data_IF_659078449870
#
_entry.id   IF_659078449870
#
_cell.length_a   1.000
_cell.length_b   1.000
_cell.length_c   1.000
_cell.angle_alpha   90.00
_cell.angle_beta   90.00
_cell.angle_gamma   90.00
#
_symmetry.space_group_name_H-M   'P 1'
#
loop_
_entity.id
_entity.type
_entity.pdbx_description
1 polymer ?
#
# COMPACT_ATOMS: atom_id res chain seq x y z
N UNK A 1 -24.13 26.23 -24.86
CA UNK A 1 -23.82 24.93 -24.81
C UNK A 1 -22.59 25.05 -23.65
N UNK A 2 -23.01 25.42 -22.66
CA UNK A 2 -21.71 25.60 -21.28
C UNK A 2 -20.46 24.70 -21.12
N UNK A 3 -19.39 25.00 -21.08
CA UNK A 3 -19.04 24.54 -20.15
C UNK A 3 -18.58 24.56 -18.82
N UNK A 4 -18.49 23.40 -17.76
CA UNK A 4 -18.70 23.51 -16.34
C UNK A 4 -17.44 23.37 -16.23
N UNK A 5 -16.23 24.08 -15.40
CA UNK A 5 -15.30 23.71 -15.14
C UNK A 5 -15.52 23.22 -13.70
N UNK A 6 -14.95 22.56 -13.11
CA UNK A 6 -15.11 21.82 -11.50
C UNK A 6 -13.94 22.86 -10.60
N UNK A 7 -14.96 24.08 -10.04
CA UNK A 7 -14.22 24.95 -9.02
C UNK A 7 -13.70 24.37 -7.65
N UNK A 8 -12.55 24.30 -7.09
CA UNK A 8 -12.50 24.14 -6.00
C UNK A 8 -12.84 24.98 -4.61
N UNK A 9 -13.68 25.65 -4.10
CA UNK A 9 -13.90 25.85 -3.31
C UNK A 9 -15.37 25.69 -2.66
N UNK A 10 -15.32 25.03 -1.48
CA UNK A 10 -16.41 24.73 -0.59
C UNK A 10 -15.82 24.00 0.69
N UNK A 11 -15.13 25.02 0.94
CA UNK A 11 -14.72 25.04 2.61
C UNK A 11 -14.69 26.44 3.21
N UNK A 12 -15.51 27.30 3.72
CA UNK A 12 -15.78 28.39 4.18
C UNK A 12 -16.72 28.70 4.77
N UNK A 13 -17.74 27.65 5.14
CA UNK A 13 -19.00 27.83 6.57
C UNK A 13 -19.19 27.06 7.16
N UNK A 14 -18.11 26.87 7.54
CA UNK A 14 -18.24 26.21 9.50
C UNK A 14 -17.54 26.75 10.17
N UNK A 15 -16.75 28.39 10.22
CA UNK A 15 -16.12 29.52 10.68
C UNK A 15 -17.35 30.44 11.62
N UNK A 16 -18.43 30.28 11.66
CA UNK A 16 -19.76 30.77 12.37
C UNK A 16 -20.85 30.23 12.88
N UNK A 17 -20.88 29.79 14.15
CA UNK A 17 -21.80 29.15 15.13
C UNK A 17 -20.85 28.07 16.03
N UNK A 18 -19.59 28.50 16.82
CA UNK A 18 -19.06 27.95 17.80
C UNK A 18 -18.60 28.72 19.26
N UNK A 19 -19.11 30.03 18.98
CA UNK A 19 -18.81 30.82 20.21
C UNK A 19 -19.94 31.49 21.37
N UNK A 20 -21.06 30.43 21.29
CA UNK A 20 -22.38 31.02 22.10
C UNK A 20 -22.34 29.57 22.43
N UNK A 21 -22.01 28.84 23.67
CA UNK A 21 -22.52 27.84 24.59
C UNK A 21 -21.35 27.27 25.61
N UNK A 22 -20.41 28.16 26.66
CA UNK A 22 -19.58 27.62 26.73
C UNK A 22 -19.98 28.30 28.46
N UNK A 23 -21.16 28.25 29.01
CA UNK A 23 -21.35 28.88 30.62
C UNK A 23 -22.64 28.40 30.92
N UNK A 24 -22.68 27.96 32.04
CA UNK A 24 -23.69 27.25 33.09
C UNK A 24 -23.78 25.91 32.89
N UNK A 25 -22.88 25.61 33.99
CA UNK A 25 -24.09 24.44 35.23
C UNK A 25 -22.80 24.29 35.90
N UNK A 26 -22.47 24.91 36.97
CA UNK A 26 -22.09 24.50 38.26
C UNK A 26 -22.89 24.98 39.36
N UNK A 27 -23.11 23.79 40.32
CA UNK A 27 -24.22 23.98 41.34
C UNK A 27 -25.96 23.50 41.28
N UNK A 28 -25.71 22.31 41.77
CA UNK A 28 -26.31 21.67 42.82
C UNK A 28 -26.10 20.55 43.40
N UNK A 29 -24.79 20.71 44.05
CA UNK A 29 -25.74 20.36 46.01
C UNK A 29 -25.63 19.01 46.42
N UNK A 30 -25.11 18.29 46.76
CA UNK A 30 -25.13 17.38 47.55
C UNK A 30 -26.58 17.51 48.63
N UNK A 31 -27.29 16.47 48.46
CA UNK A 31 -28.24 16.61 49.62
C UNK A 31 -29.32 14.95 49.21
N UNK A 32 -29.14 13.77 49.58
CA UNK A 32 -30.01 13.08 50.72
C UNK A 32 -28.78 11.67 50.54
N UNK A 33 -28.53 11.37 52.19
CA UNK A 33 -27.68 9.90 51.64
C UNK A 33 -29.72 9.04 53.03
N UNK A 34 -29.36 8.00 52.83
CA UNK A 34 -30.33 7.13 53.65
C UNK A 34 -32.03 7.19 53.78
N UNK A 35 -32.52 6.36 53.27
CA UNK A 35 -33.02 4.88 53.87
C UNK A 35 -34.00 4.35 52.52
N UNK A 36 -34.20 3.11 52.63
CA UNK A 36 -34.01 1.91 53.20
C UNK A 36 -34.17 0.71 52.55
N UNK A 37 -33.22 -0.12 52.76
CA UNK A 37 -33.81 -1.68 52.36
C UNK A 37 -35.06 -2.20 51.67
N UNK A 38 -34.78 -3.16 50.99
CA UNK A 38 -35.83 -3.61 50.01
C UNK A 38 -35.01 -5.01 49.18
N UNK A 39 -34.98 -5.47 49.94
CA UNK A 39 -34.30 -7.11 49.66
C UNK A 39 -35.02 -7.70 48.18
N UNK A 40 -35.08 -7.07 46.98
CA UNK A 40 -35.40 -7.74 45.93
C UNK A 40 -34.30 -8.72 45.74
N UNK A 41 -34.51 -9.80 45.22
CA UNK A 41 -33.85 -11.16 44.76
C UNK A 41 -32.70 -10.66 44.00
N UNK A 42 -31.86 -10.77 44.05
CA UNK A 42 -30.59 -10.32 42.80
C UNK A 42 -30.52 -11.40 42.13
N UNK A 43 -31.70 -11.65 41.35
CA UNK A 43 -30.64 -12.41 39.89
C UNK A 43 -29.60 -11.51 39.71
N UNK A 44 -28.75 -11.77 40.11
CA UNK A 44 -27.22 -11.22 39.49
C UNK A 44 -27.21 -11.35 37.61
N UNK A 45 -27.60 -10.11 37.11
CA UNK A 45 -27.95 -10.78 35.34
C UNK A 45 -26.68 -11.17 35.23
N UNK A 46 -26.38 -12.88 34.86
CA UNK A 46 -25.19 -13.54 34.19
C UNK A 46 -24.60 -12.46 33.27
N UNK A 47 -23.14 -11.61 32.87
CA UNK A 47 -23.33 -10.97 31.84
C UNK A 47 -23.37 -12.18 30.73
N UNK A 48 -24.32 -11.40 29.84
CA UNK A 48 -24.19 -11.75 28.44
C UNK A 48 -23.15 -12.38 28.00
N UNK A 49 -22.62 -13.50 27.88
CA UNK A 49 -20.93 -13.69 27.03
C UNK A 49 -20.91 -12.71 26.44
N UNK A 50 -20.01 -11.82 26.46
CA UNK A 50 -19.30 -11.14 25.49
C UNK A 50 -19.72 -11.72 23.79
N UNK A 51 -20.23 -10.77 23.32
CA UNK A 51 -20.19 -11.46 21.89
C UNK A 51 -18.72 -11.62 20.95
N UNK A 52 -17.73 -12.79 21.60
CA UNK A 52 -16.75 -12.94 20.93
C UNK A 52 -17.09 -12.19 19.70
N UNK A 53 -16.35 -11.08 19.11
CA UNK A 53 -16.52 -11.01 17.88
C UNK A 53 -15.56 -11.49 16.73
N UNK A 54 -16.43 -12.74 16.44
CA UNK A 54 -15.39 -13.71 15.51
C UNK A 54 -14.91 -13.33 14.25
N UNK A 55 -13.60 -12.96 14.64
CA UNK A 55 -12.96 -12.60 12.94
C UNK A 55 -12.72 -13.31 11.81
N UNK A 56 -13.15 -13.03 10.54
CA UNK A 56 -12.55 -14.32 9.27
C UNK A 56 -11.05 -13.86 9.75
N UNK A 57 -10.24 -14.81 8.58
CA UNK A 57 -9.02 -14.98 8.43
C UNK A 57 -8.35 -13.73 8.16
N UNK A 58 -9.13 -13.05 7.26
CA UNK A 58 -8.66 -11.61 6.57
C UNK A 58 -9.09 -10.61 7.55
N UNK A 59 -9.93 -10.75 8.52
CA UNK A 59 -10.57 -9.74 9.27
C UNK A 59 -9.34 -10.00 10.25
N UNK A 60 -8.95 -10.86 10.66
CA UNK A 60 -7.68 -11.04 11.24
C UNK A 60 -6.40 -10.04 11.17
N UNK A 61 -5.92 -10.60 9.39
CA UNK A 61 -5.05 -10.20 9.24
C UNK A 61 -5.15 -8.41 9.38
N UNK A 62 -6.60 -7.55 8.53
CA UNK A 62 -6.40 -6.47 8.01
C UNK A 62 -5.99 -5.63 9.81
N UNK A 63 -7.00 -6.44 11.21
CA UNK A 63 -6.73 -5.85 12.03
C UNK A 63 -5.88 -6.06 13.14
N UNK A 64 -4.55 -6.74 12.62
CA UNK A 64 -3.36 -6.86 13.71
C UNK A 64 -2.68 -6.14 13.39
N UNK A 65 -2.61 -5.07 12.50
CA UNK A 65 -1.58 -3.96 12.23
C UNK A 65 -2.19 -2.76 12.01
N UNK A 66 -1.19 -2.10 12.16
CA UNK A 66 -1.36 -0.57 11.36
C UNK A 66 -0.73 -0.02 10.20
N UNK A 67 -1.61 0.05 9.22
CA UNK A 67 -1.42 0.29 7.89
C UNK A 67 -0.46 1.60 7.43
N UNK A 68 0.41 1.66 6.80
CA UNK A 68 1.12 2.65 6.25
C UNK A 68 1.17 2.61 4.79
N UNK A 69 1.47 4.00 3.82
CA UNK A 69 1.17 4.32 2.63
C UNK A 69 2.85 3.80 2.48
N UNK A 70 2.63 2.80 1.75
CA UNK A 70 3.97 2.71 0.53
C UNK A 70 3.65 2.93 -0.91
N UNK A 71 2.70 3.23 -1.59
CA UNK A 71 2.47 3.86 -2.76
C UNK A 71 0.75 4.06 -2.78
N UNK A 72 1.12 5.14 -3.62
CA UNK A 72 -0.36 5.79 -3.92
C UNK A 72 -0.77 6.43 -5.49
N UNK A 73 -1.81 6.08 -6.30
CA UNK A 73 -1.71 5.84 -7.82
C UNK A 73 -3.09 6.97 -7.71
N UNK A 74 -3.50 7.72 -8.78
CA UNK A 74 -4.39 8.26 -9.47
C UNK A 74 -4.76 7.89 -11.07
N UNK A 75 -5.92 7.50 -11.26
CA UNK A 75 -5.98 7.34 -12.39
C UNK A 75 -5.41 5.67 -13.14
N UNK A 76 -5.42 5.15 -11.73
CA UNK A 76 -4.95 4.02 -11.96
C UNK A 76 -5.48 2.90 -12.75
N UNK A 77 -6.43 2.32 -13.42
CA UNK A 77 -7.09 2.20 -14.79
C UNK A 77 -6.54 2.34 -15.83
N UNK A 78 -6.22 3.62 -16.41
CA UNK A 78 -5.99 4.53 -17.65
C UNK A 78 -4.28 3.92 -17.83
N UNK A 79 -4.18 4.63 -18.90
CA UNK A 79 -2.95 4.58 -19.42
C UNK A 79 -1.94 5.61 -18.83
N UNK A 80 -2.93 6.57 -18.37
CA UNK A 80 -1.82 7.77 -17.74
C UNK A 80 -1.88 7.70 -16.18
N UNK A 81 -2.15 6.65 -15.37
CA UNK A 81 -2.20 6.50 -14.04
C UNK A 81 -0.93 7.17 -13.32
N UNK A 82 -1.12 8.19 -12.58
CA UNK A 82 0.16 8.88 -12.19
C UNK A 82 0.46 8.21 -10.42
N UNK A 83 1.67 8.68 -10.58
CA UNK A 83 2.15 8.27 -9.30
C UNK A 83 2.15 9.56 -8.18
N UNK A 84 1.31 9.41 -7.04
CA UNK A 84 1.61 10.39 -6.42
C UNK A 84 2.23 10.92 -4.91
N UNK A 85 2.49 9.02 -4.31
CA UNK A 85 3.22 9.15 -3.57
C UNK A 85 4.22 7.78 -3.42
N UNK A 86 5.48 7.63 -3.12
CA UNK A 86 6.14 6.54 -2.98
C UNK A 86 7.13 6.90 -1.31
N UNK A 87 7.48 6.09 -0.57
CA UNK A 87 7.83 6.28 0.43
C UNK A 87 9.41 6.86 0.49
N UNK A 88 9.99 6.35 -0.87
CA UNK A 88 11.18 6.29 -0.90
C UNK A 88 11.57 7.37 -2.37
N UNK A 89 10.61 8.04 -2.49
CA UNK A 89 11.01 8.63 -3.99
C UNK A 89 10.62 10.06 -3.21
N UNK A 90 11.95 10.85 -4.02
CA UNK A 90 12.08 12.54 -3.63
C UNK A 90 10.73 13.52 -3.95
N UNK A 91 10.27 13.04 -4.81
CA UNK A 91 9.35 14.07 -5.94
C UNK A 91 7.76 13.19 -5.91
N UNK A 92 7.86 13.66 -4.61
CA UNK A 92 5.84 13.05 -4.22
C UNK A 92 5.30 14.18 -4.57
N UNK A 93 4.10 14.36 -5.59
CA UNK A 93 3.15 14.59 -5.58
C UNK A 93 1.97 15.34 -4.47
N UNK A 94 2.17 14.38 -3.07
CA UNK A 94 1.12 14.26 -2.28
C UNK A 94 2.18 13.94 -0.76
N UNK A 95 2.35 14.21 0.25
CA UNK A 95 3.21 13.59 1.16
C UNK A 95 2.40 13.08 1.91
N UNK A 96 2.37 11.91 1.68
CA UNK A 96 1.94 10.37 2.98
C UNK A 96 2.86 9.98 3.70
N UNK A 97 3.84 10.65 4.03
CA UNK A 97 4.94 9.54 5.20
C UNK A 97 4.26 9.64 6.57
N UNK A 98 3.04 10.82 7.36
CA UNK A 98 2.34 10.74 8.31
C UNK A 98 1.44 9.63 8.27
N UNK A 99 0.72 9.12 7.39
CA UNK A 99 -0.50 8.62 7.03
C UNK A 99 -0.66 7.06 7.62
N UNK A 100 -1.08 7.23 8.59
CA UNK A 100 -1.11 5.76 9.22
C UNK A 100 -2.72 5.11 9.41
N UNK A 101 -3.10 4.31 9.20
CA UNK A 101 -4.55 3.38 9.00
C UNK A 101 -4.42 2.48 9.78
N UNK A 102 -5.78 2.33 10.80
CA UNK A 102 -5.65 1.05 12.07
C UNK A 102 -7.72 0.85 11.68
N UNK A 103 -7.58 -0.20 11.31
CA UNK A 103 -8.75 -0.84 11.63
C UNK A 103 -9.36 -2.15 12.94
N UNK A 104 -9.85 -1.91 13.59
CA UNK A 104 -9.85 -2.30 15.17
C UNK A 104 -11.33 -3.44 14.74
N UNK A 105 -10.91 -4.74 15.55
CA UNK A 105 -11.72 -5.90 15.62
C UNK A 105 -13.04 -5.49 16.25
N UNK A 106 -13.74 -4.30 16.96
CA UNK A 106 -14.93 -4.34 16.79
C UNK A 106 -15.59 -3.15 15.84
N UNK A 107 -15.14 -2.84 14.70
CA UNK A 107 -15.47 -2.40 13.52
C UNK A 107 -14.96 -0.77 13.52
N UNK A 108 -14.36 -0.53 14.33
CA UNK A 108 -13.79 1.03 14.80
C UNK A 108 -12.89 1.33 13.88
N UNK A 109 -12.52 2.33 13.33
CA UNK A 109 -11.38 2.77 12.64
C UNK A 109 -11.17 3.66 12.79
N UNK A 110 -10.04 4.26 12.99
CA UNK A 110 -8.89 5.89 12.60
C UNK A 110 -7.73 5.84 11.88
N UNK A 111 -7.76 6.79 10.94
CA UNK A 111 -6.74 7.65 10.67
C UNK A 111 -6.14 9.10 11.10
N UNK A 112 -4.78 8.83 10.88
CA UNK A 112 -4.21 9.78 10.75
C UNK A 112 -3.84 10.33 9.33
N UNK A 113 -3.78 11.85 9.13
CA UNK A 113 -4.27 11.94 7.57
C UNK A 113 -3.04 12.68 7.28
N UNK A 114 -2.46 12.78 6.01
CA UNK A 114 -1.56 13.86 5.59
C UNK A 114 -0.72 15.09 5.93
N UNK A 115 -1.83 15.57 7.01
CA UNK A 115 -1.83 17.02 7.61
C UNK A 115 -0.98 16.14 9.10
N UNK A 116 -1.66 15.54 9.36
CA UNK A 116 -1.37 14.72 10.91
C UNK A 116 -2.85 15.07 11.44
N UNK A 117 -3.68 15.11 10.85
CA UNK A 117 -5.14 15.22 11.64
C UNK A 117 -5.48 13.75 11.71
N UNK A 118 -6.46 13.50 13.18
CA UNK A 118 -6.95 12.45 13.54
C UNK A 118 -8.70 12.45 12.85
N UNK A 119 -8.82 11.16 12.13
CA UNK A 119 -10.19 10.91 11.77
C UNK A 119 -10.60 9.53 12.57
N UNK A 120 -11.72 9.10 12.52
CA UNK A 120 -12.25 8.55 13.60
C UNK A 120 -13.22 7.90 11.94
N UNK A 121 -13.82 6.97 12.41
CA UNK A 121 -14.85 6.25 11.93
C UNK A 121 -15.46 4.78 11.92
N UNK A 122 -15.75 3.94 10.96
CA UNK A 122 -16.22 2.32 11.31
C UNK A 122 -15.93 1.85 9.95
N UNK A 123 -15.86 0.18 10.13
CA UNK A 123 -15.49 0.10 8.95
C UNK A 123 -15.76 -1.50 8.76
N UNK A 124 -16.42 -2.24 7.96
CA UNK A 124 -16.76 -3.60 7.62
C UNK A 124 -16.27 -4.36 6.33
N UNK A 125 -16.37 -5.60 6.25
CA UNK A 125 -16.07 -6.24 4.23
C UNK A 125 -17.51 -6.25 4.07
N UNK A 126 -17.77 -6.43 2.80
CA UNK A 126 -18.70 -6.30 2.14
C UNK A 126 -18.28 -7.64 0.62
N UNK A 127 -19.14 -8.21 0.24
CA UNK A 127 -18.79 -8.86 -1.10
C UNK A 127 -17.83 -9.94 -1.16
N UNK A 128 -18.62 -10.81 0.30
CA UNK A 128 -17.90 -11.93 0.41
C UNK A 128 -16.35 -11.31 0.79
N UNK A 129 -16.07 -10.47 1.98
CA UNK A 129 -14.25 -9.89 1.78
C UNK A 129 -13.81 -9.93 0.83
N UNK A 130 -14.21 -9.31 -0.37
CA UNK A 130 -13.35 -8.78 -1.42
C UNK A 130 -13.29 -7.74 -1.39
N UNK A 131 -14.46 -6.42 -0.74
CA UNK A 131 -14.68 -5.52 -0.34
C UNK A 131 -14.47 -4.71 0.92
N UNK A 132 -14.39 -3.44 0.89
CA UNK A 132 -14.14 -3.22 2.41
C UNK A 132 -14.86 -1.51 2.34
N UNK A 133 -15.42 -1.59 3.32
CA UNK A 133 -16.28 -0.20 3.05
C UNK A 133 -16.03 0.95 4.54
N UNK A 134 -15.74 1.84 4.42
CA UNK A 134 -14.64 2.73 5.23
C UNK A 134 -15.88 4.18 5.68
N UNK A 135 -16.53 4.06 6.61
CA UNK A 135 -17.15 5.34 7.39
C UNK A 135 -16.67 6.47 7.58
N UNK A 136 -16.01 7.35 6.92
CA UNK A 136 -15.51 8.38 8.01
C UNK A 136 -16.12 9.71 7.85
N UNK A 137 -15.65 10.87 7.44
CA UNK A 137 -15.88 12.32 7.24
C UNK A 137 -16.84 11.92 5.78
N UNK A 138 -16.32 10.82 4.93
CA UNK A 138 -17.28 10.20 3.70
C UNK A 138 -17.70 8.95 3.88
N UNK A 139 -17.91 8.01 3.05
CA UNK A 139 -17.81 6.75 2.78
C UNK A 139 -17.50 6.26 1.64
N UNK A 140 -16.09 5.44 1.22
CA UNK A 140 -15.48 4.85 0.72
C UNK A 140 -15.44 3.92 0.45
N UNK A 141 -16.21 3.23 -0.55
CA UNK A 141 -16.06 1.58 -1.21
C UNK A 141 -14.45 1.28 -2.29
N UNK A 142 -14.06 0.12 -1.40
CA UNK A 142 -13.07 -0.29 -1.83
C UNK A 142 -12.75 -1.64 -2.31
N UNK A 143 -12.62 -2.29 -3.87
CA UNK A 143 -11.64 -3.71 -3.65
C UNK A 143 -10.37 -3.80 -3.22
N UNK A 144 -10.81 -5.01 -2.08
CA UNK A 144 -9.48 -5.93 -1.83
C UNK A 144 -8.71 -6.13 -2.80
N UNK A 145 -7.50 -5.81 -3.34
CA UNK A 145 -6.90 -6.54 -4.02
C UNK A 145 -5.65 -6.91 -3.53
N UNK A 146 -5.12 -7.24 -2.76
CA UNK A 146 -4.08 -8.13 -1.96
C UNK A 146 -4.50 -7.35 -0.17
N UNK A 147 -4.55 -8.78 0.36
CA UNK A 147 -3.83 -8.67 2.00
C UNK A 147 -3.59 -10.00 2.29
N UNK A 148 -2.51 -9.45 2.91
CA UNK A 148 -1.47 -10.52 3.21
C UNK A 148 -0.93 -9.87 4.92
N UNK A 149 -0.28 -10.43 5.91
CA UNK A 149 0.04 -9.87 7.06
C UNK A 149 1.47 -8.89 7.11
N UNK A 150 1.74 -8.46 5.66
CA UNK A 150 2.57 -7.14 5.66
C UNK A 150 1.92 -6.10 4.62
N UNK A 151 1.29 -6.60 3.62
CA UNK A 151 0.47 -5.71 2.65
C UNK A 151 -0.94 -5.95 2.24
N UNK A 152 -1.34 -4.69 2.21
CA UNK A 152 -2.69 -4.08 2.04
C UNK A 152 -3.06 -3.25 0.45
N UNK A 153 -3.56 -3.92 -0.19
CA UNK A 153 -3.79 -3.25 -1.24
C UNK A 153 -5.20 -3.00 -1.66
N UNK A 154 -5.79 -1.77 -1.91
CA UNK A 154 -6.56 -1.59 -2.66
C UNK A 154 -7.16 -0.94 -3.57
N UNK A 155 -8.44 -0.47 -4.48
CA UNK A 155 -8.65 0.33 -5.46
C UNK A 155 -9.66 0.29 -5.41
N UNK A 156 -10.43 1.92 -4.79
CA UNK A 156 -11.96 2.19 -5.03
C UNK A 156 -12.57 1.82 -6.19
N UNK A 157 -13.52 1.46 -6.20
CA UNK A 157 -14.58 0.36 -7.04
C UNK A 157 -14.49 1.34 -8.32
N UNK A 158 -14.65 2.78 -8.93
CA UNK A 158 -14.53 3.53 -9.85
C UNK A 158 -13.31 3.79 -10.89
N UNK A 159 -11.67 2.94 -9.96
CA UNK A 159 -10.57 2.73 -10.53
C UNK A 159 -9.81 4.00 -10.40
N UNK A 160 -10.25 5.11 -10.02
CA UNK A 160 -9.10 6.41 -10.22
C UNK A 160 -8.65 6.69 -9.17
N UNK A 161 -8.42 5.59 -7.68
CA UNK A 161 -6.99 5.74 -6.88
C UNK A 161 -6.83 3.99 -6.60
N UNK A 162 -5.80 4.12 -6.16
CA UNK A 162 -5.28 2.92 -6.11
C UNK A 162 -4.30 2.83 -4.86
N UNK A 163 -4.21 2.27 -3.85
CA UNK A 163 -3.21 2.16 -2.87
C UNK A 163 -2.62 0.96 -2.28
N UNK A 164 -1.48 1.09 -2.07
CA UNK A 164 -0.77 0.42 -1.26
C UNK A 164 -0.05 0.33 0.07
N UNK A 165 -0.55 -0.10 1.18
CA UNK A 165 -0.40 0.31 2.31
C UNK A 165 0.56 -1.07 3.02
N UNK A 166 1.34 -0.59 3.73
CA UNK A 166 2.04 -1.96 4.54
C UNK A 166 2.03 -1.84 5.59
N UNK A 167 2.46 -3.20 6.94
CA UNK A 167 2.66 -2.82 8.45
C UNK A 167 4.08 -2.41 8.31
N UNK A 168 5.13 -2.72 7.79
CA UNK A 168 6.44 -2.82 7.75
C UNK A 168 7.12 -2.20 6.24
N UNK A 169 8.16 -1.52 6.05
CA UNK A 169 8.35 -1.15 4.54
C UNK A 169 9.62 -2.20 4.31
N UNK A 170 9.39 -2.15 3.02
CA UNK A 170 10.83 -3.03 3.01
C UNK A 170 12.14 -2.37 3.13
N UNK A 171 12.87 -3.49 3.49
CA UNK A 171 14.18 -3.18 4.28
C UNK A 171 15.78 -4.19 3.51
N UNK A 172 16.41 -3.69 3.12
CA UNK A 172 17.32 -4.88 2.66
C UNK A 172 17.95 -5.77 3.58
N UNK A 173 18.25 -7.04 3.42
CA UNK A 173 18.54 -8.15 4.43
C UNK A 173 20.07 -7.97 4.33
N UNK A 174 20.41 -7.38 5.81
CA UNK A 174 22.14 -7.64 6.43
C UNK A 174 22.49 -8.71 6.43
N UNK A 175 21.98 -10.19 6.85
CA UNK A 175 22.02 -11.15 6.89
C UNK A 175 22.95 -11.76 6.02
N UNK A 176 22.83 -11.30 4.81
CA UNK A 176 23.46 -12.38 3.45
C UNK A 176 24.14 -11.29 2.83
N UNK A 177 24.81 -11.85 1.54
CA UNK A 177 25.40 -10.83 1.15
C UNK A 177 24.45 -10.72 -0.34
N UNK A 178 24.91 -9.46 -0.83
CA UNK A 178 23.49 -9.47 -2.28
C UNK A 178 23.76 -10.39 -3.07
N UNK A 179 24.86 -11.14 -3.77
CA UNK A 179 25.11 -11.53 -4.69
C UNK A 179 24.71 -13.43 -4.19
N UNK A 180 24.31 -13.82 -2.35
CA UNK A 180 23.70 -14.39 -2.20
C UNK A 180 22.42 -14.25 -2.34
N UNK A 181 21.81 -13.02 -1.85
CA UNK A 181 20.47 -12.82 -2.23
C UNK A 181 19.64 -12.87 -3.70
N UNK A 182 20.84 -11.98 -4.66
CA UNK A 182 20.40 -12.09 -6.23
C UNK A 182 20.26 -13.50 -6.83
N UNK A 183 21.39 -14.53 -6.36
CA UNK A 183 21.07 -15.80 -6.85
C UNK A 183 20.43 -16.46 -6.22
N UNK A 184 20.23 -16.22 -4.79
CA UNK A 184 19.03 -17.06 -4.20
C UNK A 184 17.63 -17.80 -4.52
N UNK A 185 17.26 -17.09 -6.03
CA UNK A 185 15.60 -16.97 -6.52
C UNK A 185 15.90 -16.37 -7.79
N UNK A 186 14.75 -17.10 -8.16
CA UNK A 186 14.41 -15.71 -9.79
C UNK A 186 13.29 -15.40 -9.83
N UNK A 187 13.43 -13.51 -10.35
CA UNK A 187 12.85 -12.79 -9.99
C UNK A 187 11.87 -12.21 -11.12
N UNK A 188 10.69 -11.95 -11.02
CA UNK A 188 9.86 -11.38 -11.88
C UNK A 188 9.19 -9.91 -11.63
N UNK A 189 9.12 -8.87 -12.43
CA UNK A 189 8.77 -7.57 -12.14
C UNK A 189 7.35 -7.71 -11.14
N UNK A 190 7.19 -7.18 -10.35
CA UNK A 190 5.80 -6.18 -9.59
C UNK A 190 5.12 -5.09 -10.12
N UNK A 191 6.21 -4.07 -9.95
CA UNK A 191 6.00 -2.76 -10.67
C UNK A 191 7.28 -2.03 -11.50
N UNK A 192 7.26 -1.00 -12.59
CA UNK A 192 8.13 -0.47 -13.31
C UNK A 192 7.55 0.60 -13.56
N UNK A 193 8.23 1.96 -13.35
CA UNK A 193 8.34 2.89 -13.79
C UNK A 193 9.42 3.72 -15.09
N UNK A 194 8.95 4.69 -15.40
CA UNK A 194 9.48 5.54 -16.05
C UNK A 194 9.38 7.16 -15.44
N UNK A 195 10.44 8.02 -15.73
CA UNK A 195 10.84 9.37 -15.06
C UNK A 195 10.64 9.31 -13.46
N UNK A 196 11.18 8.04 -12.94
CA UNK A 196 10.50 7.78 -11.05
C UNK A 196 11.22 9.48 -10.58
N UNK A 197 11.96 9.34 -10.49
CA UNK A 197 13.02 10.79 -9.66
C UNK A 197 12.15 11.97 -10.40
N UNK A 198 11.23 12.08 -11.12
CA UNK A 198 10.74 13.42 -11.67
C UNK A 198 9.53 13.43 -10.91
N UNK A 199 8.55 14.77 -11.11
CA UNK A 199 6.97 15.46 -10.78
C UNK A 199 6.34 14.29 -11.08
N UNK A 200 6.47 13.86 -12.64
CA UNK A 200 5.73 12.97 -13.09
C UNK A 200 6.57 11.25 -13.11
N UNK A 201 6.10 10.59 -12.59
CA UNK A 201 6.53 9.20 -12.97
C UNK A 201 5.66 8.67 -13.12
N UNK A 202 5.58 7.40 -14.63
CA UNK A 202 4.94 7.28 -15.49
C UNK A 202 4.96 5.45 -15.35
N UNK A 203 3.62 5.23 -14.28
CA UNK A 203 3.50 3.63 -14.20
C UNK A 203 3.06 3.16 -15.74
N UNK A 204 4.22 2.75 -16.04
CA UNK A 204 4.39 1.80 -17.34
C UNK A 204 3.98 -0.09 -17.35
N UNK A 205 4.38 -0.27 -16.07
CA UNK A 205 3.69 -2.07 -15.48
C UNK A 205 3.70 -2.01 -14.48
N UNK A 206 2.32 -2.67 -13.97
CA UNK A 206 2.19 -3.42 -12.83
C UNK A 206 1.27 -4.61 -13.04
N UNK A 207 1.82 -5.69 -11.99
CA UNK A 207 1.09 -6.98 -12.25
C UNK A 207 -0.36 -6.31 -11.41
N UNK A 208 -1.08 -7.02 -12.47
CA UNK A 208 -2.51 -7.27 -12.09
C UNK A 208 -3.01 -5.40 -12.45
N UNK A 209 -2.47 -4.46 -12.91
CA UNK A 209 -2.92 -3.48 -13.85
C UNK A 209 -3.68 -3.51 -15.26
N UNK A 210 -4.54 -3.16 -15.80
CA UNK A 210 -5.09 -3.20 -16.72
C UNK A 210 -4.59 -1.80 -17.48
N UNK A 211 -4.33 -2.46 -18.45
CA UNK A 211 -3.63 -1.18 -19.88
C UNK A 211 -2.27 -1.01 -19.51
N UNK A 212 -1.44 -1.73 -18.92
CA UNK A 212 0.01 -2.07 -18.91
C UNK A 212 0.08 -1.04 -20.54
N UNK A 213 1.51 0.11 -20.48
CA UNK A 213 2.08 0.02 -21.79
C UNK A 213 3.17 -0.32 -21.93
N UNK A 214 4.01 -1.42 -21.08
CA UNK A 214 5.40 -1.92 -21.27
C UNK A 214 4.87 -3.39 -21.21
N UNK A 215 4.39 -4.18 -21.74
CA UNK A 215 3.69 -5.65 -21.50
C UNK A 215 5.04 -6.48 -21.81
N UNK A 216 6.16 -6.00 -22.13
CA UNK A 216 7.63 -6.70 -22.32
C UNK A 216 7.95 -7.75 -20.86
N UNK A 217 6.98 -6.88 -19.82
CA UNK A 217 7.64 -7.63 -18.33
C UNK A 217 6.37 -8.38 -18.17
N UNK A 218 5.34 -8.95 -18.81
CA UNK A 218 4.49 -10.23 -18.67
C UNK A 218 5.00 -11.17 -18.70
N UNK A 219 5.32 -12.12 -17.05
CA UNK A 219 5.84 -12.72 -16.72
C UNK A 219 7.03 -12.91 -17.55
N UNK A 220 7.61 -12.12 -17.57
CA UNK A 220 9.37 -11.94 -17.35
C UNK A 220 10.00 -12.52 -15.93
N UNK A 221 10.65 -13.37 -16.77
CA UNK A 221 11.80 -13.75 -15.02
C UNK A 221 12.99 -13.70 -15.08
N UNK A 222 13.94 -13.15 -14.37
CA UNK A 222 15.39 -13.15 -14.36
C UNK A 222 15.75 -13.67 -13.47
N UNK A 223 16.80 -14.60 -13.87
CA UNK A 223 17.94 -15.31 -12.97
C UNK A 223 19.33 -14.92 -12.89
N UNK A 224 19.87 -14.41 -11.62
CA UNK A 224 21.42 -14.38 -11.64
C UNK A 224 22.16 -15.72 -10.99
N UNK A 225 22.83 -15.93 -11.86
CA UNK A 225 23.76 -17.19 -11.45
C UNK A 225 24.90 -16.85 -10.96
N UNK A 226 25.33 -17.89 -9.83
CA UNK A 226 26.62 -17.65 -9.35
C UNK A 226 28.14 -17.38 -9.94
N UNK A 227 27.64 -18.28 -11.05
CA UNK A 227 29.24 -17.66 -11.61
C UNK A 227 29.16 -16.50 -12.70
N UNK A 228 27.84 -15.70 -12.50
CA UNK A 228 28.25 -14.30 -12.69
C UNK A 228 27.08 -13.89 -14.38
N UNK A 229 26.44 -15.25 -14.35
CA UNK A 229 25.46 -15.48 -15.94
C UNK A 229 24.57 -14.72 -15.49
N UNK A 230 23.57 -14.29 -16.26
CA UNK A 230 22.21 -14.52 -16.66
C UNK A 230 21.49 -14.69 -17.27
N UNK A 231 19.86 -15.01 -16.68
CA UNK A 231 18.75 -15.57 -17.93
C UNK A 231 17.45 -15.01 -17.79
N UNK A 232 17.03 -13.71 -18.81
CA UNK A 232 15.70 -13.79 -18.74
C UNK A 232 15.02 -14.84 -19.71
N UNK A 233 14.01 -15.14 -19.27
CA UNK A 233 12.80 -15.92 -19.79
C UNK A 233 12.03 -15.17 -20.08
N UNK A 234 11.02 -14.82 -21.23
CA UNK A 234 10.39 -14.02 -21.40
C UNK A 234 8.82 -15.34 -21.72
N UNK A 235 7.87 -14.03 -22.12
CA UNK A 235 6.45 -14.89 -22.17
C UNK A 235 6.24 -16.19 -23.18
N UNK A 236 6.82 -15.75 -24.08
CA UNK A 236 6.86 -16.65 -25.50
C UNK A 236 8.00 -17.57 -25.06
N UNK A 237 8.75 -17.86 -24.29
CA UNK A 237 9.41 -18.85 -24.20
C UNK A 237 11.00 -18.09 -24.42
N UNK A 238 11.14 -17.29 -25.11
CA UNK A 238 12.63 -17.08 -25.47
C UNK A 238 13.55 -16.50 -24.31
N UNK A 239 14.71 -16.74 -24.72
CA UNK A 239 15.96 -17.04 -23.87
C UNK A 239 16.56 -15.84 -24.44
N UNK A 240 16.86 -14.72 -23.31
CA UNK A 240 18.21 -13.62 -23.48
C UNK A 240 19.42 -14.09 -22.06
N UNK A 241 20.06 -14.77 -22.66
CA UNK A 241 21.13 -14.12 -21.57
C UNK A 241 22.55 -13.29 -21.45
N UNK A 242 22.65 -13.44 -20.43
CA UNK A 242 23.90 -12.26 -19.96
C UNK A 242 24.80 -12.91 -19.23
N UNK A 243 26.01 -10.95 -18.81
CA UNK A 243 26.08 -11.48 -17.52
C UNK A 243 25.82 -10.87 -16.54
N UNK A 244 25.95 -10.23 -15.52
CA UNK A 244 26.17 -9.54 -14.13
C UNK A 244 27.34 -9.72 -13.42
N UNK A 245 27.64 -8.47 -12.68
CA UNK A 245 28.61 -7.97 -11.84
C UNK A 245 28.01 -6.72 -10.71
N UNK A 246 28.39 -6.97 -9.54
CA UNK A 246 28.52 -6.22 -8.16
C UNK A 246 29.75 -5.04 -8.08
N UNK A 247 29.64 -3.62 -7.83
CA UNK A 247 30.51 -3.29 -7.60
C UNK A 247 31.07 -3.68 -6.72
N UNK A 248 32.44 -2.92 -6.10
CA UNK A 248 33.11 -2.99 -4.91
C UNK A 248 32.19 -2.88 -3.23
N UNK A 249 31.50 -1.99 -2.80
CA UNK A 249 30.62 -2.10 -2.23
C UNK A 249 29.11 -2.77 -2.28
N UNK A 250 28.47 -3.50 -3.35
CA UNK A 250 27.82 -3.94 -3.52
C UNK A 250 26.67 -3.22 -3.54
N UNK A 251 26.40 -2.03 -3.67
CA UNK A 251 25.47 -1.54 -3.91
C UNK A 251 24.86 -1.04 -5.41
N UNK A 252 26.09 -1.45 -6.56
CA UNK A 252 25.62 -1.31 -7.96
C UNK A 252 25.76 -2.77 -8.58
N UNK A 253 24.34 -2.94 -9.56
CA UNK A 253 24.43 -4.05 -10.36
C UNK A 253 24.54 -3.76 -11.58
N UNK A 254 25.66 -4.18 -12.40
CA UNK A 254 25.45 -4.06 -13.85
C UNK A 254 25.43 -6.05 -14.54
N UNK A 255 24.12 -5.22 -15.54
CA UNK A 255 23.94 -6.59 -16.30
C UNK A 255 24.08 -5.73 -17.83
N UNK A 256 25.01 -7.23 -17.97
CA UNK A 256 25.20 -6.83 -19.75
C UNK A 256 24.70 -7.97 -20.44
N UNK A 257 23.32 -7.50 -21.32
CA UNK A 257 22.70 -8.66 -22.07
C UNK A 257 23.34 -9.25 -23.12
N UNK A 258 23.53 -10.35 -23.48
CA UNK A 258 24.11 -10.94 -24.92
C UNK A 258 23.86 -9.92 -26.11
N UNK A 259 24.93 -9.29 -26.78
CA UNK A 259 24.97 -8.33 -27.64
C UNK A 259 24.01 -7.34 -27.69
N UNK A 260 23.83 -6.91 -25.94
CA UNK A 260 23.72 -5.75 -26.11
C UNK A 260 24.43 -4.45 -25.16
N UNK A 261 24.35 -3.47 -24.61
CA UNK A 261 24.83 -2.15 -24.00
C UNK A 261 24.62 -2.64 -22.52
N UNK A 262 26.11 -2.61 -21.42
CA UNK A 262 25.65 -2.35 -19.95
C UNK A 262 24.73 -1.62 -19.85
N UNK A 263 24.24 -1.95 -18.54
CA UNK A 263 23.38 -1.00 -17.52
C UNK A 263 23.93 -1.66 -16.42
N UNK A 264 23.81 -0.37 -15.19
CA UNK A 264 23.79 -0.43 -13.97
C UNK A 264 22.55 0.15 -13.56
N UNK A 265 22.11 -0.73 -12.41
CA UNK A 265 21.20 0.07 -11.48
C UNK A 265 21.94 -0.02 -9.78
N UNK A 266 21.29 1.16 -9.25
CA UNK A 266 21.86 1.19 -7.96
C UNK A 266 20.49 0.13 -7.20
N UNK A 267 20.95 -0.59 -6.10
CA UNK A 267 20.05 -1.52 -5.39
C UNK A 267 19.53 -0.42 -4.36
N UNK A 268 18.42 -0.50 -4.21
CA UNK A 268 17.43 0.21 -2.94
C UNK A 268 17.04 -0.82 -1.96
N UNK A 269 16.15 -1.89 -2.59
CA UNK A 269 16.06 -2.69 -1.33
C UNK A 269 16.33 -4.33 -2.17
N UNK A 270 17.31 -5.16 -0.90
CA UNK A 270 17.54 -6.43 -1.14
C UNK A 270 17.15 -7.61 -0.51
N UNK A 271 15.77 -8.28 -0.26
CA UNK A 271 16.15 -9.02 0.80
C UNK A 271 15.35 -10.56 0.13
N UNK A 272 14.87 -11.72 1.04
CA UNK A 272 14.40 -12.73 0.70
C UNK A 272 13.03 -12.78 -0.14
N UNK A 273 12.12 -11.51 -0.26
CA UNK A 273 11.28 -11.47 -1.09
C UNK A 273 10.34 -10.16 -1.35
N UNK A 274 11.69 -8.77 -2.01
CA UNK A 274 11.86 -7.95 -2.71
C UNK A 274 13.32 -7.27 -3.29
N UNK A 275 12.84 -6.83 -4.37
CA UNK A 275 14.47 -6.42 -4.92
C UNK A 275 14.01 -5.19 -5.41
N UNK A 276 14.43 -4.17 -5.12
CA UNK A 276 13.67 -2.51 -5.50
C UNK A 276 15.01 -2.12 -6.25
N UNK A 277 15.10 -1.66 -7.27
CA UNK A 277 16.50 -0.39 -8.40
C UNK A 277 15.75 0.54 -8.83
N UNK A 278 16.96 1.52 -8.79
CA UNK A 278 16.68 2.38 -10.40
C UNK A 278 18.11 2.57 -10.68
N UNK A 279 17.44 2.72 -12.36
CA UNK A 279 18.70 3.03 -13.39
C UNK A 279 18.58 4.09 -13.95
N UNK A 280 20.01 4.75 -14.47
CA UNK A 280 19.59 6.15 -15.23
C UNK A 280 20.39 6.13 -16.67
N UNK A 281 19.29 5.98 -17.32
CA UNK A 281 20.56 5.27 -19.14
C UNK A 281 20.11 7.42 -20.39
N UNK A 282 21.52 8.04 -20.26
CA UNK A 282 20.96 9.24 -21.25
C UNK A 282 20.29 9.78 -20.59
N UNK A 283 19.47 10.19 -19.60
CA UNK A 283 18.59 11.21 -19.00
C UNK A 283 17.26 10.44 -18.64
N UNK A 284 16.74 9.54 -18.98
CA UNK A 284 16.21 8.37 -18.69
C UNK A 284 16.01 7.76 -17.50
N UNK A 285 15.28 8.19 -16.63
CA UNK A 285 14.99 7.20 -15.32
C UNK A 285 14.28 6.21 -15.26
N UNK A 286 15.09 4.67 -14.79
CA UNK A 286 14.01 3.60 -14.25
C UNK A 286 13.73 3.97 -13.03
N UNK A 287 12.75 2.96 -12.63
CA UNK A 287 13.01 2.52 -11.31
C UNK A 287 11.98 1.09 -11.19
N UNK A 288 12.68 -0.22 -10.83
CA UNK A 288 11.58 -1.53 -10.54
C UNK A 288 11.61 -2.06 -9.49
N UNK A 289 10.51 -2.86 -8.97
CA UNK A 289 10.57 -3.99 -7.84
C UNK A 289 10.39 -5.28 -8.52
N UNK A 290 10.50 -6.39 -8.23
CA UNK A 290 10.76 -7.45 -8.77
C UNK A 290 10.48 -7.99 -7.01
N UNK A 291 9.99 -9.66 -7.17
CA UNK A 291 9.64 -9.97 -6.37
C UNK A 291 10.21 -11.91 -7.13
N UNK A 292 10.33 -12.65 -5.75
CA UNK A 292 10.28 -13.71 -6.00
C UNK A 292 8.80 -14.84 -7.49
N UNK A 293 9.69 -15.09 -8.21
CA UNK A 293 9.14 -15.57 -9.52
C UNK A 293 8.01 -16.61 -8.88
N UNK A 294 8.12 -17.39 -8.13
CA UNK A 294 7.30 -18.43 -7.34
C UNK A 294 6.13 -17.71 -6.81
N UNK A 295 7.09 -16.59 -6.23
CA UNK A 295 5.75 -15.73 -4.76
C UNK A 295 4.09 -16.17 -5.71
N UNK A 296 3.18 -16.87 -5.18
CA UNK A 296 1.84 -16.32 -5.77
C UNK A 296 1.35 -14.91 -5.57
N UNK A 297 1.15 -14.27 -6.50
CA UNK A 297 0.66 -13.14 -6.39
C UNK A 297 -1.06 -13.08 -5.76
N UNK A 298 -1.52 -12.89 -4.69
CA UNK A 298 -3.02 -12.89 -4.20
C UNK A 298 -4.21 -12.45 -5.50
N UNK A 299 -3.86 -13.54 -6.42
CA UNK A 299 -5.00 -13.43 -7.29
C UNK A 299 -6.48 -13.59 -6.48
N UNK A 300 -7.21 -12.87 -6.08
CA UNK A 300 -8.39 -12.79 -5.70
C UNK A 300 -9.10 -12.88 -7.61
N UNK A 301 -9.70 -14.02 -8.02
CA UNK A 301 -9.96 -14.71 -8.89
C UNK A 301 -10.76 -13.38 -9.34
N UNK A 302 -10.45 -13.29 -11.00
CA UNK A 302 -10.79 -12.31 -11.90
C UNK A 302 -11.81 -13.15 -12.48
N UNK A 303 -12.99 -13.10 -12.10
CA UNK A 303 -14.34 -14.06 -12.97
C UNK A 303 -14.76 -12.49 -13.21
#
# INVERSE_FOLDING_TARGET
MHTTQFNIEYILYICYMKKAFSLLSLCVVALLALTSSSCEKDETPKPDPVDTIVLSEKGKILTDTIWRYYEYYKNFQTSGSTLVWKTNRSANTLDLHLNKVKFNKDGSYWEITEKGDSLKGTWHFTNNETQIVVNSTSTFTSDIRVLTANQFEWEVVNGTTYGVMMKRFPESDKTQTVAQLLTSKKWKYETYFYNFPLASADLVWRIGKPNNTYTVLDQLTVEYKADGTTVETYKDGSIVRGTWRLNSDATHLTVTPNGGIDFECVIKVLNGTRFEWNRVDQSYYYYGEMIPADATVGGAARR
#
